data_IF_658007552168
#
_entry.id   IF_658007552168
#
_cell.length_a   1.000
_cell.length_b   1.000
_cell.length_c   1.000
_cell.angle_alpha   90.00
_cell.angle_beta   90.00
_cell.angle_gamma   90.00
#
_symmetry.space_group_name_H-M   'P 1'
#
loop_
_entity.id
_entity.type
_entity.pdbx_description
1 polymer ?
#
# COMPACT_ATOMS: atom_id res chain seq x y z
N UNK A 1 12.28 34.07 42.20
CA UNK A 1 11.40 33.34 41.27
C UNK A 1 12.63 32.18 41.11
N UNK A 2 11.76 31.30 40.98
CA UNK A 2 13.13 29.78 40.81
C UNK A 2 12.19 29.70 38.84
N UNK A 3 13.40 29.32 38.43
CA UNK A 3 13.50 28.67 37.04
C UNK A 3 12.49 27.74 36.57
N UNK A 4 11.46 27.87 35.93
CA UNK A 4 10.28 26.83 35.46
C UNK A 4 11.09 25.96 34.78
N UNK A 5 11.04 24.75 34.96
CA UNK A 5 11.74 23.42 33.84
C UNK A 5 11.04 23.23 33.08
N UNK A 6 11.43 23.58 31.91
CA UNK A 6 10.49 23.39 30.35
C UNK A 6 10.46 22.05 30.11
N UNK A 7 9.65 20.83 30.70
CA UNK A 7 9.93 19.29 29.73
C UNK A 7 9.73 19.88 28.30
N UNK A 8 10.47 18.63 27.93
CA UNK A 8 10.37 18.69 26.52
C UNK A 8 9.63 16.67 26.71
N UNK A 9 8.60 16.64 25.90
CA UNK A 9 8.07 15.35 25.83
C UNK A 9 7.78 15.27 24.15
N UNK A 10 8.51 13.41 24.50
CA UNK A 10 8.28 12.76 23.22
C UNK A 10 7.16 12.58 22.24
N UNK A 11 7.22 12.46 21.08
CA UNK A 11 6.18 12.31 20.43
C UNK A 11 5.13 11.05 20.30
N UNK A 12 5.86 10.14 20.78
CA UNK A 12 4.72 8.55 20.89
C UNK A 12 3.73 9.57 22.28
N UNK A 13 4.65 9.96 23.08
CA UNK A 13 3.86 10.57 24.27
C UNK A 13 2.70 11.32 24.19
N UNK A 14 2.95 12.04 23.82
CA UNK A 14 2.09 13.22 22.98
C UNK A 14 0.88 12.26 22.56
N UNK A 15 0.82 11.83 21.84
CA UNK A 15 -0.09 11.12 20.88
C UNK A 15 -1.14 10.27 21.80
N UNK A 16 -0.41 9.32 22.58
CA UNK A 16 -0.80 8.23 23.54
C UNK A 16 -1.40 8.94 24.86
N UNK A 17 -1.54 10.34 24.74
CA UNK A 17 -2.28 11.41 26.27
C UNK A 17 -3.03 11.82 25.07
N UNK A 18 -3.33 12.37 23.76
CA UNK A 18 -4.26 12.45 23.03
C UNK A 18 -5.52 11.60 22.49
N UNK A 19 -4.94 10.37 22.49
CA UNK A 19 -5.93 9.08 22.10
C UNK A 19 -6.32 9.03 23.48
N UNK A 20 -6.10 8.43 24.60
CA UNK A 20 -6.73 8.65 25.57
C UNK A 20 -7.61 9.93 25.87
N UNK A 21 -7.21 10.87 25.83
CA UNK A 21 -8.42 12.55 26.29
C UNK A 21 -9.10 12.17 25.49
N UNK A 22 -9.38 11.71 23.95
CA UNK A 22 -10.17 11.35 23.02
C UNK A 22 -11.18 10.51 23.60
N UNK A 23 -10.92 9.26 24.65
CA UNK A 23 -11.37 8.25 24.87
C UNK A 23 -12.18 8.71 26.38
N UNK A 24 -11.51 9.26 27.29
CA UNK A 24 -11.57 9.64 28.39
C UNK A 24 -12.16 11.34 28.99
N UNK A 25 -11.68 12.00 28.13
CA UNK A 25 -11.59 13.64 27.97
C UNK A 25 -10.60 14.18 28.80
N UNK A 26 -10.04 15.25 28.63
CA UNK A 26 -8.59 16.12 28.86
C UNK A 26 -8.22 15.83 30.49
N UNK A 27 -9.53 15.97 31.13
CA UNK A 27 -9.04 15.97 32.87
C UNK A 27 -8.87 14.75 33.18
N UNK A 28 -9.17 13.28 32.54
CA UNK A 28 -8.73 12.36 32.46
C UNK A 28 -7.23 11.67 32.62
N UNK A 29 -7.02 12.03 31.01
CA UNK A 29 -5.64 11.91 30.82
C UNK A 29 -4.60 13.04 31.70
N UNK A 30 -5.39 14.12 32.02
CA UNK A 30 -3.73 14.85 32.70
C UNK A 30 -4.23 14.33 34.05
N UNK A 31 -4.45 13.55 34.83
CA UNK A 31 -4.44 12.54 35.86
C UNK A 31 -3.91 11.65 35.44
N UNK A 32 -4.28 10.66 34.36
CA UNK A 32 -3.47 9.44 34.25
C UNK A 32 -2.15 9.61 33.61
N UNK A 33 -2.06 10.53 32.78
CA UNK A 33 -0.49 11.33 32.58
C UNK A 33 0.31 12.19 33.79
N UNK A 34 -0.54 12.30 34.57
CA UNK A 34 0.49 13.11 35.42
C UNK A 34 0.70 14.45 34.18
N UNK A 35 0.29 15.16 33.65
CA UNK A 35 0.20 16.15 33.24
C UNK A 35 -0.35 17.55 33.15
N UNK A 36 -0.35 18.32 32.85
CA UNK A 36 -0.99 19.50 33.13
C UNK A 36 -2.35 19.35 32.01
N UNK A 37 -3.20 19.26 31.94
CA UNK A 37 -4.52 19.39 31.40
C UNK A 37 -4.77 20.75 29.86
N UNK A 38 -4.03 21.88 30.56
CA UNK A 38 -3.83 22.59 29.28
C UNK A 38 -2.65 22.40 28.35
N UNK A 39 -1.61 21.60 28.36
CA UNK A 39 -0.66 20.67 27.83
C UNK A 39 -1.32 20.18 26.81
N UNK A 40 -2.61 18.78 27.34
CA UNK A 40 -3.18 17.76 26.53
C UNK A 40 -4.26 18.86 25.53
N UNK A 41 -4.90 19.99 25.83
CA UNK A 41 -5.91 20.85 25.05
C UNK A 41 -4.49 21.33 23.77
N UNK A 42 -3.42 21.77 24.33
CA UNK A 42 -2.67 22.08 23.44
C UNK A 42 -2.22 21.45 22.06
N UNK A 43 -1.85 19.98 22.46
CA UNK A 43 -1.44 18.91 22.13
C UNK A 43 -2.42 18.77 21.22
N UNK A 44 -3.74 18.35 21.49
CA UNK A 44 -5.34 18.29 20.79
C UNK A 44 -4.89 19.20 19.66
N UNK A 45 -5.09 20.38 20.12
CA UNK A 45 -5.28 21.65 19.17
C UNK A 45 -4.11 21.55 17.70
N UNK A 46 -2.89 21.27 18.17
CA UNK A 46 -1.84 21.11 17.71
C UNK A 46 -1.87 19.99 16.39
N UNK A 47 -2.61 18.99 17.24
CA UNK A 47 -2.85 17.28 16.32
C UNK A 47 -4.34 17.93 15.27
N UNK A 48 -4.97 18.44 16.05
CA UNK A 48 -6.31 19.28 15.05
C UNK A 48 -5.73 20.28 13.57
N UNK A 49 -4.79 20.99 14.23
CA UNK A 49 -4.08 21.53 12.95
C UNK A 49 -2.87 21.26 12.63
N UNK A 50 -2.72 19.80 12.54
CA UNK A 50 -1.70 19.07 11.85
C UNK A 50 -2.42 18.28 10.82
N UNK A 51 -2.33 19.68 9.87
CA UNK A 51 -3.03 19.56 8.70
C UNK A 51 -1.88 18.73 7.53
N UNK A 52 -2.93 17.77 6.64
CA UNK A 52 -1.79 17.60 5.63
C UNK A 52 -1.18 17.87 4.84
N UNK A 53 0.75 17.56 5.14
CA UNK A 53 1.55 18.39 4.48
C UNK A 53 1.15 18.31 2.79
N UNK A 54 1.46 19.44 2.08
CA UNK A 54 1.32 19.26 0.51
C UNK A 54 3.06 19.23 -0.05
N UNK A 55 2.54 18.94 -0.74
CA UNK A 55 4.38 18.74 -1.77
C UNK A 55 4.64 20.61 -2.40
N UNK A 56 3.90 21.21 -2.49
CA UNK A 56 4.01 23.35 -2.04
C UNK A 56 4.88 23.13 -0.79
N UNK A 57 4.12 22.74 0.65
CA UNK A 57 5.02 23.33 1.35
C UNK A 57 5.93 22.42 1.72
N UNK A 58 6.38 21.03 1.46
CA UNK A 58 7.63 20.73 1.22
C UNK A 58 8.78 21.62 0.48
N UNK A 59 7.99 21.71 -0.27
CA UNK A 59 8.97 22.82 -1.05
C UNK A 59 9.67 24.19 -0.83
N UNK A 60 8.73 24.54 -0.31
CA UNK A 60 8.67 26.46 0.85
C UNK A 60 9.34 26.10 1.61
N UNK A 61 9.71 24.93 2.40
CA UNK A 61 10.25 24.82 3.86
C UNK A 61 11.95 24.61 2.89
N UNK A 62 11.71 23.51 1.87
CA UNK A 62 13.32 23.26 1.69
C UNK A 62 13.79 24.41 1.21
N UNK A 63 13.38 25.43 0.11
CA UNK A 63 14.13 26.85 0.24
C UNK A 63 14.35 27.38 1.52
N UNK A 64 13.54 27.34 1.97
CA UNK A 64 13.90 28.71 3.66
C UNK A 64 14.94 27.96 4.44
N UNK A 65 14.97 26.61 3.98
CA UNK A 65 15.90 25.94 5.26
C UNK A 65 18.11 26.26 3.96
N UNK A 66 17.46 25.93 2.71
CA UNK A 66 18.78 26.11 1.84
C UNK A 66 19.16 27.52 2.03
N UNK A 67 18.15 28.70 2.41
CA UNK A 67 18.88 30.10 2.52
C UNK A 67 19.55 30.13 4.14
N UNK A 68 18.75 29.71 4.93
CA UNK A 68 19.19 29.58 6.42
C UNK A 68 20.73 28.70 6.30
N UNK A 69 20.75 27.72 5.80
CA UNK A 69 21.95 26.97 5.39
C UNK A 69 23.41 27.57 4.47
N UNK A 70 22.99 29.00 4.06
CA UNK A 70 23.96 29.26 3.52
C UNK A 70 24.06 28.77 2.04
N UNK A 71 23.29 28.13 1.68
CA UNK A 71 23.32 27.28 0.43
C UNK A 71 22.73 28.31 -0.84
N UNK A 72 23.98 28.08 -1.71
CA UNK A 72 23.77 29.70 -2.70
C UNK A 72 22.19 29.32 -3.29
N UNK A 73 21.03 29.95 -3.32
CA UNK A 73 19.74 29.87 -3.79
C UNK A 73 20.04 29.72 -5.34
N UNK A 74 21.07 29.73 -6.39
CA UNK A 74 21.43 29.51 -7.53
C UNK A 74 21.41 27.59 -7.48
N UNK A 75 21.74 26.81 -6.16
CA UNK A 75 22.23 25.50 -7.03
C UNK A 75 20.96 25.11 -6.39
N UNK A 76 19.76 25.27 -5.54
CA UNK A 76 18.53 25.03 -4.79
C UNK A 76 17.34 25.54 -5.49
N UNK A 77 17.14 25.61 -6.98
CA UNK A 77 15.79 25.99 -6.88
C UNK A 77 14.99 25.41 -6.66
N UNK A 78 14.86 24.39 -5.98
CA UNK A 78 13.98 23.45 -5.57
C UNK A 78 12.30 23.26 -6.74
N UNK A 79 12.61 22.73 -7.54
CA UNK A 79 11.89 22.21 -8.66
C UNK A 79 11.23 21.46 -8.55
N UNK A 80 9.65 21.44 -9.23
CA UNK A 80 8.94 20.70 -9.29
C UNK A 80 8.72 19.50 -8.65
N UNK A 81 9.72 18.94 -9.66
CA UNK A 81 9.95 17.59 -9.58
C UNK A 81 11.22 17.14 -8.41
N UNK A 82 11.34 18.44 -7.96
CA UNK A 82 12.40 17.58 -6.70
C UNK A 82 11.34 17.34 -5.06
N UNK A 83 10.36 17.66 -5.03
CA UNK A 83 9.73 17.03 -3.68
C UNK A 83 9.66 15.34 -4.33
N UNK A 84 9.08 14.75 -5.36
CA UNK A 84 8.74 13.44 -5.64
C UNK A 84 9.83 12.77 -5.71
N UNK A 85 11.06 13.61 -6.67
CA UNK A 85 12.31 12.18 -6.13
C UNK A 85 12.76 12.30 -4.67
N UNK A 86 12.42 13.85 -3.87
CA UNK A 86 13.16 13.62 -2.16
C UNK A 86 12.49 12.44 -1.60
N UNK A 87 10.95 12.33 -1.89
CA UNK A 87 10.36 11.80 -0.94
C UNK A 87 10.83 9.77 -1.37
N UNK A 88 10.73 9.58 -2.78
CA UNK A 88 11.46 8.62 -3.20
C UNK A 88 12.97 8.08 -2.57
N UNK A 89 13.67 8.96 -2.96
CA UNK A 89 15.01 9.05 -1.73
C UNK A 89 15.07 8.47 -0.44
N UNK A 90 13.76 9.28 0.21
CA UNK A 90 14.08 9.28 1.51
C UNK A 90 13.00 8.05 1.91
N UNK A 91 12.30 7.22 1.23
CA UNK A 91 11.08 5.85 1.22
C UNK A 91 9.69 6.79 1.75
N UNK A 92 9.73 7.92 1.42
CA UNK A 92 8.39 8.91 1.65
C UNK A 92 7.22 8.14 0.78
N UNK A 93 6.36 8.17 1.46
CA UNK A 93 5.04 8.05 0.07
C UNK A 93 3.63 9.45 0.16
N UNK A 94 3.06 10.02 -0.39
CA UNK A 94 1.91 10.67 -0.25
C UNK A 94 1.03 9.87 -0.38
N UNK A 95 0.37 10.10 1.14
CA UNK A 95 -1.06 9.00 0.84
C UNK A 95 -1.99 10.64 1.09
N UNK A 96 -3.21 10.63 0.43
CA UNK A 96 -3.97 11.10 -0.02
C UNK A 96 -4.82 10.62 1.71
N UNK A 97 -5.47 11.37 2.51
CA UNK A 97 -6.15 11.53 3.15
C UNK A 97 -7.25 10.55 2.71
N UNK A 98 -7.56 9.54 2.93
CA UNK A 98 -8.61 8.49 2.42
C UNK A 98 -9.82 9.17 3.45
N UNK A 99 -11.26 9.09 2.51
CA UNK A 99 -11.99 9.55 3.73
C UNK A 99 -12.60 8.28 4.21
N UNK A 100 -12.91 8.40 5.13
CA UNK A 100 -12.92 7.06 5.89
C UNK A 100 -14.36 6.39 5.67
N UNK A 101 -13.29 5.13 4.99
CA UNK A 101 -14.37 4.25 4.26
C UNK A 101 -15.86 4.21 5.23
N UNK A 102 -16.82 4.17 4.22
CA UNK A 102 -17.82 3.98 4.41
C UNK A 102 -18.21 2.46 5.07
N UNK A 103 -19.21 2.48 6.66
CA UNK A 103 -18.45 0.75 6.83
C UNK A 103 -19.32 0.17 6.22
N UNK A 104 -18.41 -1.43 5.99
CA UNK A 104 -19.04 -2.21 4.82
C UNK A 104 -20.13 -2.88 5.10
N UNK A 105 -20.95 -2.94 4.56
CA UNK A 105 -22.37 -3.72 4.54
C UNK A 105 -22.06 -5.29 5.16
N UNK A 106 -23.01 -5.50 5.88
CA UNK A 106 -23.22 -6.69 6.91
C UNK A 106 -22.90 -8.15 5.98
N UNK A 107 -23.56 -7.80 4.62
CA UNK A 107 -23.65 -9.03 3.44
C UNK A 107 -21.64 -9.29 3.00
N UNK A 108 -21.05 -8.15 3.11
CA UNK A 108 -19.74 -8.19 2.28
C UNK A 108 -19.19 -9.60 2.42
N UNK A 109 -18.50 -9.64 3.64
CA UNK A 109 -17.84 -10.77 3.62
C UNK A 109 -18.43 -11.97 2.91
N UNK A 110 -19.78 -12.39 2.83
CA UNK A 110 -20.94 -13.27 2.30
C UNK A 110 -20.24 -13.12 0.36
N UNK A 111 -20.47 -12.26 0.44
CA UNK A 111 -20.05 -11.13 -1.08
C UNK A 111 -18.84 -11.35 -1.61
N UNK A 112 -17.81 -11.39 -0.74
CA UNK A 112 -16.64 -11.71 -1.41
C UNK A 112 -16.30 -12.64 -1.33
N UNK A 113 -16.42 -13.75 -0.58
CA UNK A 113 -16.17 -15.65 -0.39
C UNK A 113 -17.14 -15.71 -1.39
N UNK A 114 -18.23 -15.63 -2.11
CA UNK A 114 -18.97 -15.91 -3.30
C UNK A 114 -18.00 -15.58 -4.45
N UNK A 115 -17.74 -14.69 -4.64
CA UNK A 115 -16.55 -13.97 -5.59
C UNK A 115 -15.29 -14.91 -5.77
N UNK A 116 -14.57 -15.16 -4.54
CA UNK A 116 -13.54 -15.49 -4.41
C UNK A 116 -13.78 -17.31 -4.62
N UNK A 117 -14.79 -17.78 -4.59
CA UNK A 117 -14.71 -19.31 -4.89
C UNK A 117 -15.55 -19.65 -6.13
N UNK A 118 -16.26 -18.24 -7.27
CA UNK A 118 -16.67 -18.14 -8.25
C UNK A 118 -15.12 -18.13 -9.28
N UNK A 119 -14.48 -17.40 -8.94
CA UNK A 119 -13.30 -17.06 -9.42
C UNK A 119 -11.70 -18.35 -9.57
N UNK A 120 -11.82 -19.22 -8.24
CA UNK A 120 -11.59 -20.22 -8.05
C UNK A 120 -12.07 -21.13 -8.91
N UNK A 121 -13.34 -21.45 -9.29
CA UNK A 121 -13.88 -22.79 -10.07
C UNK A 121 -13.87 -22.04 -11.38
N UNK A 122 -13.73 -21.16 -11.63
CA UNK A 122 -13.85 -20.55 -12.95
C UNK A 122 -11.97 -20.56 -13.89
N UNK A 123 -10.87 -20.03 -12.95
CA UNK A 123 -10.16 -19.96 -13.26
C UNK A 123 -9.03 -21.00 -13.05
N UNK A 124 -9.24 -22.03 -12.10
CA UNK A 124 -8.93 -23.33 -11.74
C UNK A 124 -9.60 -24.06 -12.16
N UNK A 125 -10.07 -24.53 -13.18
CA UNK A 125 -11.08 -25.17 -13.69
C UNK A 125 -9.97 -25.83 -14.85
N UNK A 126 -9.52 -27.60 -15.07
CA UNK A 126 -8.56 -28.37 -15.74
C UNK A 126 -8.77 -28.05 -16.94
N UNK A 127 -9.88 -27.38 -17.46
CA UNK A 127 -10.25 -26.86 -18.99
C UNK A 127 -8.91 -25.68 -19.92
N UNK A 128 -8.78 -24.45 -18.72
CA UNK A 128 -8.03 -23.71 -19.13
C UNK A 128 -6.48 -24.22 -18.57
N UNK A 129 -6.47 -25.06 -18.06
CA UNK A 129 -5.11 -25.80 -17.60
C UNK A 129 -4.64 -26.79 -18.94
N UNK A 130 -5.04 -27.30 -19.77
CA UNK A 130 -5.04 -28.01 -20.98
C UNK A 130 -4.73 -27.17 -22.24
N UNK A 131 -5.75 -26.23 -22.20
CA UNK A 131 -5.38 -24.91 -22.92
C UNK A 131 -4.10 -24.55 -22.83
N UNK A 132 -3.78 -24.03 -21.69
CA UNK A 132 -2.38 -23.45 -22.24
C UNK A 132 -1.18 -24.31 -21.51
N UNK A 133 -1.36 -25.64 -21.87
CA UNK A 133 -0.33 -26.58 -22.03
C UNK A 133 -0.05 -27.31 -23.60
N UNK A 134 -1.56 -27.11 -24.31
CA UNK A 134 -1.44 -27.36 -25.49
C UNK A 134 -0.91 -26.24 -26.13
N UNK A 135 -1.02 -24.76 -25.42
CA UNK A 135 -0.39 -23.21 -26.72
C UNK A 135 1.56 -23.65 -26.03
N UNK A 136 1.92 -24.07 -25.15
CA UNK A 136 3.02 -24.77 -24.75
C UNK A 136 3.71 -25.85 -25.77
N UNK A 137 3.25 -26.30 -26.21
CA UNK A 137 3.74 -27.60 -27.22
C UNK A 137 3.53 -27.04 -28.28
N UNK A 138 3.40 -26.40 -28.69
CA UNK A 138 2.67 -25.44 -30.26
C UNK A 138 3.56 -24.64 -30.26
N UNK A 139 4.00 -23.97 -29.11
CA UNK A 139 5.32 -23.28 -29.66
C UNK A 139 6.30 -24.09 -30.09
N UNK A 140 6.66 -25.08 -28.92
CA UNK A 140 8.11 -26.28 -29.22
C UNK A 140 7.82 -26.20 -30.87
N UNK A 141 6.77 -26.96 -31.04
CA UNK A 141 6.95 -27.42 -32.47
C UNK A 141 6.91 -27.05 -33.62
N UNK A 142 6.48 -25.47 -33.13
CA UNK A 142 6.08 -24.99 -34.56
C UNK A 142 5.36 -25.05 -35.81
N UNK A 143 4.65 -25.62 -35.47
CA UNK A 143 2.99 -25.83 -36.28
C UNK A 143 1.74 -24.77 -35.72
N UNK A 144 1.16 -23.95 -36.84
CA UNK A 144 0.19 -23.66 -36.49
C UNK A 144 -0.86 -23.63 -37.06
N UNK A 145 -1.14 -24.51 -35.67
CA UNK A 145 -2.98 -24.91 -35.05
C UNK A 145 -3.51 -24.08 -35.17
N UNK A 146 -3.76 -23.07 -35.63
CA UNK A 146 -4.91 -21.91 -35.63
C UNK A 146 -5.73 -22.59 -36.55
N UNK A 147 -5.66 -23.57 -37.91
CA UNK A 147 -6.68 -24.04 -38.85
C UNK A 147 -6.80 -25.21 -38.79
N UNK A 148 -6.69 -26.18 -37.51
CA UNK A 148 -6.75 -27.16 -37.31
C UNK A 148 -8.19 -27.87 -36.32
N UNK A 149 -9.21 -28.48 -37.17
CA UNK A 149 -10.46 -28.85 -35.99
C UNK A 149 -9.81 -29.40 -34.80
N UNK A 150 -10.58 -29.92 -33.98
CA UNK A 150 -10.59 -29.93 -32.60
C UNK A 150 -10.58 -31.57 -32.46
N UNK A 151 -10.72 -32.16 -33.41
CA UNK A 151 -10.97 -33.71 -33.95
C UNK A 151 -9.07 -34.46 -33.82
N UNK A 152 -8.89 -33.22 -35.00
CA UNK A 152 -7.31 -33.18 -35.51
C UNK A 152 -5.82 -33.05 -34.04
N UNK A 153 -6.62 -32.16 -33.71
CA UNK A 153 -5.58 -32.18 -32.12
C UNK A 153 -5.95 -32.99 -31.71
N UNK A 154 -6.56 -33.14 -31.51
CA UNK A 154 -7.10 -34.60 -30.19
C UNK A 154 -6.06 -35.79 -30.93
N UNK A 155 -6.35 -36.18 -32.27
CA UNK A 155 -5.81 -37.29 -33.04
C UNK A 155 -4.06 -37.04 -32.86
N UNK A 156 -3.34 -35.95 -33.13
CA UNK A 156 -2.17 -35.72 -32.36
C UNK A 156 -1.62 -35.53 -31.25
N UNK A 157 -1.96 -35.34 -30.63
CA UNK A 157 -2.21 -35.22 -28.59
C UNK A 157 -1.73 -36.81 -28.26
N UNK A 158 -2.79 -37.79 -29.21
CA UNK A 158 -2.82 -39.19 -28.67
C UNK A 158 -1.43 -39.60 -29.42
N UNK A 159 -1.30 -39.62 -30.04
CA UNK A 159 -0.33 -40.10 -30.94
C UNK A 159 1.17 -39.97 -30.53
N UNK A 160 1.50 -38.55 -30.05
CA UNK A 160 2.68 -38.04 -29.21
C UNK A 160 2.73 -38.35 -28.02
N UNK A 161 2.05 -38.89 -27.45
CA UNK A 161 1.72 -39.46 -25.81
C UNK A 161 2.26 -41.10 -26.80
N UNK A 162 1.75 -41.72 -27.25
CA UNK A 162 2.48 -42.84 -27.86
C UNK A 162 3.65 -43.14 -28.27
N UNK A 163 4.65 -42.16 -29.17
CA UNK A 163 6.06 -42.34 -29.47
C UNK A 163 6.90 -41.77 -27.73
N UNK A 164 6.34 -41.49 -26.84
CA UNK A 164 7.23 -41.35 -25.53
C UNK A 164 6.80 -41.77 -24.15
N UNK A 165 6.09 -42.92 -24.69
CA UNK A 165 5.50 -44.32 -23.54
C UNK A 165 6.82 -44.95 -23.14
N UNK A 166 7.67 -45.21 -22.14
CA UNK A 166 8.52 -46.21 -21.87
C UNK A 166 7.95 -47.49 -21.92
N UNK A 167 8.84 -48.63 -22.51
CA UNK A 167 7.88 -49.47 -22.83
C UNK A 167 8.05 -50.30 -21.25
N UNK A 168 6.71 -50.62 -20.69
CA UNK A 168 6.48 -51.41 -19.74
C UNK A 168 7.50 -52.55 -19.37
N UNK A 169 8.02 -52.70 -18.08
CA UNK A 169 8.79 -53.68 -17.68
C UNK A 169 7.89 -55.15 -17.86
N UNK A 170 8.97 -55.92 -18.53
CA UNK A 170 8.23 -57.30 -19.20
C UNK A 170 7.78 -58.43 -17.59
#
# INVERSE_FOLDING_TARGET
>A
MVPVKRHTYEAYFKLQAIEYAAENGNQAAARHFNVNESMIRKWRKQESERKGVSTVTIRQKAKAIAEEMDIETLTFQGGPSWCPRFMRRRHLSICARTTVAQQLPADYQERAAISRTYCRDKITAPSHIYEAAAGKLCHHTRVDCRRMGYDTVFMYCKSFHKINAEPEPV
#
